data_IF_713758371412
#
_entry.id   IF_713758371412
#
_cell.length_a   1.000
_cell.length_b   1.000
_cell.length_c   1.000
_cell.angle_alpha   90.00
_cell.angle_beta   90.00
_cell.angle_gamma   90.00
#
_symmetry.space_group_name_H-M   'P 1'
#
loop_
_entity.id
_entity.type
_entity.pdbx_description
1 polymer ?
#
# COMPACT_ATOMS: atom_id res chain seq x y z
N UNK A 1 -6.32 -14.70 14.63
CA UNK A 1 -4.76 -15.98 14.67
C UNK A 1 -5.09 -16.73 14.58
N UNK A 2 -3.92 -16.53 13.22
CA UNK A 2 -3.21 -17.35 12.21
C UNK A 2 -2.81 -19.02 12.10
N UNK A 3 -1.99 -18.67 13.26
CA UNK A 3 -1.67 -19.92 13.86
C UNK A 3 -2.68 -21.25 14.29
N UNK A 4 -3.71 -20.71 14.79
CA UNK A 4 -4.91 -21.83 14.92
C UNK A 4 -5.86 -21.37 14.18
N UNK A 5 -5.94 -21.06 12.99
CA UNK A 5 -7.19 -20.72 12.12
C UNK A 5 -8.29 -20.30 12.37
N UNK A 6 -8.04 -19.42 13.41
CA UNK A 6 -9.55 -18.55 14.32
C UNK A 6 -9.53 -17.27 13.60
N UNK A 7 -10.87 -17.42 13.30
CA UNK A 7 -11.20 -15.59 13.50
C UNK A 7 -12.34 -15.16 14.29
N UNK A 8 -12.26 -13.68 15.08
CA UNK A 8 -12.40 -13.38 16.17
C UNK A 8 -12.87 -11.75 16.29
N UNK A 9 -14.09 -11.75 16.57
CA UNK A 9 -14.29 -9.86 16.77
C UNK A 9 -14.62 -9.14 15.68
N UNK A 10 -14.65 -9.51 14.59
CA UNK A 10 -14.92 -8.74 13.24
C UNK A 10 -16.04 -7.99 13.53
N UNK A 11 -15.62 -6.43 13.62
CA UNK A 11 -16.82 -5.53 13.82
C UNK A 11 -17.85 -5.30 13.05
N UNK A 12 -17.62 -5.96 11.50
CA UNK A 12 -18.67 -5.96 10.47
C UNK A 12 -19.71 -7.15 10.54
N UNK A 13 -18.89 -8.21 10.97
CA UNK A 13 -19.43 -9.73 11.49
C UNK A 13 -20.09 -10.50 12.89
N UNK A 14 -21.57 -9.33 12.90
CA UNK A 14 -21.41 -10.43 14.62
C UNK A 14 -21.32 -11.78 14.89
N UNK A 15 -21.64 -12.72 13.69
CA UNK A 15 -21.34 -14.10 13.76
C UNK A 15 -20.36 -14.71 14.21
N UNK A 16 -18.63 -14.18 14.05
CA UNK A 16 -17.49 -14.21 14.66
C UNK A 16 -17.15 -13.88 15.95
N UNK A 17 -18.23 -12.99 16.93
CA UNK A 17 -17.50 -12.63 17.89
C UNK A 17 -17.43 -13.97 18.86
N UNK A 18 -16.10 -14.02 19.44
CA UNK A 18 -15.90 -14.61 20.92
C UNK A 18 -15.25 -15.69 20.12
N UNK A 19 -14.75 -15.56 18.51
CA UNK A 19 -13.97 -16.60 17.85
C UNK A 19 -15.02 -17.53 17.33
N UNK A 20 -14.30 -17.82 16.12
CA UNK A 20 -15.01 -18.77 15.23
C UNK A 20 -13.36 -20.05 14.50
N UNK A 21 -13.45 -20.92 14.85
CA UNK A 21 -12.24 -21.53 14.36
C UNK A 21 -12.50 -22.43 13.10
N UNK A 22 -12.56 -21.28 12.33
CA UNK A 22 -12.84 -21.95 10.22
C UNK A 22 -11.87 -22.59 9.81
N UNK A 23 -10.53 -22.17 10.08
CA UNK A 23 -8.98 -23.12 9.47
C UNK A 23 -9.54 -24.41 9.89
N UNK A 24 -9.78 -24.96 11.03
CA UNK A 24 -10.09 -26.60 11.85
C UNK A 24 -11.38 -26.77 11.49
N UNK A 25 -12.38 -26.22 11.29
CA UNK A 25 -13.51 -26.40 10.62
C UNK A 25 -13.60 -27.27 9.34
N UNK A 26 -13.08 -25.97 8.48
CA UNK A 26 -12.59 -26.45 7.04
C UNK A 26 -11.72 -27.66 6.89
N UNK A 27 -10.47 -27.88 7.35
CA UNK A 27 -9.96 -29.08 7.64
C UNK A 27 -10.77 -30.31 7.87
N UNK A 28 -11.74 -30.19 9.00
CA UNK A 28 -12.53 -31.41 9.33
C UNK A 28 -13.51 -31.60 8.21
N UNK A 29 -13.90 -30.47 6.85
CA UNK A 29 -14.71 -30.87 5.87
C UNK A 29 -13.74 -31.40 4.78
N UNK A 30 -13.02 -31.09 4.82
CA UNK A 30 -11.78 -31.26 2.99
C UNK A 30 -10.98 -32.41 3.42
N UNK A 31 -10.53 -32.39 4.71
CA UNK A 31 -9.83 -33.53 4.74
C UNK A 31 -8.30 -33.09 4.27
N UNK A 32 -7.98 -31.59 4.43
CA UNK A 32 -7.00 -30.71 3.90
C UNK A 32 -6.29 -29.86 4.49
N UNK A 33 -5.64 -29.53 5.18
CA UNK A 33 -4.94 -28.63 5.86
C UNK A 33 -5.08 -26.82 5.44
N UNK A 34 -5.91 -26.76 6.23
CA UNK A 34 -5.91 -24.80 5.43
C UNK A 34 -5.49 -24.16 6.69
N UNK A 35 -5.20 -22.86 5.92
CA UNK A 35 -4.37 -21.97 6.34
C UNK A 35 -5.37 -20.45 6.48
N UNK A 36 -5.15 -19.90 6.90
CA UNK A 36 -6.14 -18.55 7.21
C UNK A 36 -5.28 -17.29 7.55
N UNK A 37 -5.58 -16.56 6.99
CA UNK A 37 -4.84 -14.98 6.39
C UNK A 37 -5.57 -13.78 6.26
N UNK A 38 -5.01 -12.66 6.36
CA UNK A 38 -5.98 -11.24 6.17
C UNK A 38 -5.73 -10.98 4.27
N UNK A 39 -7.03 -10.74 3.72
CA UNK A 39 -6.56 -10.78 2.57
C UNK A 39 -5.60 -9.34 1.96
N UNK A 40 -5.62 -8.19 2.84
CA UNK A 40 -4.65 -7.38 2.63
C UNK A 40 -2.97 -7.58 2.56
N UNK A 41 -2.68 -8.69 3.97
CA UNK A 41 -1.64 -9.73 3.88
C UNK A 41 -1.32 -10.10 2.44
N UNK A 42 -2.15 -11.32 2.02
CA UNK A 42 -2.18 -12.01 1.14
C UNK A 42 -1.52 -11.13 -0.61
N UNK A 43 -2.34 -9.67 -0.72
CA UNK A 43 -2.40 -9.03 -1.45
C UNK A 43 -0.96 -8.71 -1.45
N UNK A 44 -0.58 -8.24 -0.50
CA UNK A 44 1.01 -8.12 -0.76
C UNK A 44 2.27 -9.34 -1.06
N UNK A 45 2.03 -10.11 -0.24
CA UNK A 45 2.57 -11.19 -0.91
C UNK A 45 2.40 -11.76 -1.89
N UNK A 46 1.29 -11.67 -2.66
CA UNK A 46 1.65 -12.41 -3.77
C UNK A 46 1.98 -11.46 -4.85
N UNK A 47 1.77 -9.90 -4.59
CA UNK A 47 2.34 -8.70 -5.13
C UNK A 47 4.64 -8.66 -5.19
N UNK A 48 4.53 -9.13 -4.00
CA UNK A 48 6.19 -9.18 -3.56
C UNK A 48 6.06 -10.50 -4.85
N UNK A 49 6.05 -11.61 -4.44
CA UNK A 49 6.17 -12.94 -5.20
C UNK A 49 5.91 -12.68 -6.46
N UNK A 50 5.16 -12.62 -7.68
CA UNK A 50 4.67 -12.53 -8.72
C UNK A 50 4.27 -10.96 -9.45
N UNK A 51 3.72 -10.09 -8.91
CA UNK A 51 3.17 -8.97 -9.13
C UNK A 51 4.44 -7.74 -9.02
N UNK A 52 4.23 -6.50 -8.42
CA UNK A 52 4.95 -5.46 -8.28
C UNK A 52 6.88 -5.26 -8.14
N UNK A 53 6.91 -6.36 -7.12
CA UNK A 53 8.06 -6.57 -6.74
C UNK A 53 9.03 -7.07 -7.85
N UNK A 54 8.62 -8.43 -8.62
CA UNK A 54 9.49 -8.58 -9.98
C UNK A 54 9.51 -7.87 -10.75
N UNK A 55 8.64 -7.12 -11.10
CA UNK A 55 8.03 -5.82 -12.04
C UNK A 55 9.04 -5.02 -12.06
N UNK A 56 9.28 -4.30 -10.45
CA UNK A 56 10.22 -3.25 -10.27
C UNK A 56 11.95 -3.58 -11.01
N UNK A 57 11.61 -4.93 -10.31
CA UNK A 57 13.37 -5.41 -10.02
C UNK A 57 13.78 -5.83 -11.61
N UNK A 58 12.73 -6.62 -12.66
CA UNK A 58 12.82 -6.48 -13.96
C UNK A 58 13.43 -5.21 -14.50
N UNK A 59 12.72 -4.25 -14.40
CA UNK A 59 12.59 -2.60 -15.17
C UNK A 59 14.41 -2.16 -15.14
N UNK A 60 14.02 -2.56 -13.38
CA UNK A 60 15.88 -2.35 -12.82
C UNK A 60 16.84 -2.66 -13.49
N UNK A 61 16.83 -4.43 -13.81
CA UNK A 61 17.74 -4.97 -14.61
C UNK A 61 17.95 -4.57 -16.18
N UNK A 62 16.62 -4.68 -16.48
CA UNK A 62 16.55 -4.21 -17.80
C UNK A 62 17.40 -2.65 -18.17
N UNK A 63 17.24 -1.96 -17.17
CA UNK A 63 18.29 -0.52 -17.36
C UNK A 63 19.55 -0.73 -16.79
N UNK A 64 20.05 -1.83 -16.78
CA UNK A 64 21.39 -1.99 -16.18
C UNK A 64 21.71 -1.83 -14.79
N UNK A 65 20.78 -1.31 -14.16
CA UNK A 65 20.90 -1.14 -12.34
C UNK A 65 21.24 -2.25 -11.81
N UNK A 66 21.99 -1.72 -10.80
CA UNK A 66 23.02 -3.01 -9.76
C UNK A 66 21.54 -2.66 -8.88
N UNK A 67 21.04 -2.12 -8.18
CA UNK A 67 19.99 -1.89 -7.26
C UNK A 67 19.19 -3.10 -7.34
N UNK A 68 18.33 -3.89 -6.71
CA UNK A 68 17.12 -4.71 -6.45
C UNK A 68 16.93 -4.67 -5.16
N UNK A 69 15.20 -4.46 -5.47
CA UNK A 69 13.82 -4.27 -3.83
C UNK A 69 13.98 -5.75 -3.60
N UNK A 70 13.78 -5.87 -2.23
CA UNK A 70 13.61 -6.89 -1.60
C UNK A 70 12.17 -6.94 -0.76
N UNK A 71 11.74 -5.69 -0.51
CA UNK A 71 11.05 -5.36 0.61
C UNK A 71 9.78 -4.54 0.09
N UNK A 72 8.30 -4.62 0.34
CA UNK A 72 7.26 -4.25 -0.40
C UNK A 72 6.17 -4.04 1.05
N UNK A 73 5.33 -3.03 0.64
CA UNK A 73 4.52 -2.64 1.63
C UNK A 73 3.48 -2.51 0.07
N UNK A 74 2.72 -3.22 0.61
CA UNK A 74 1.32 -3.64 -0.25
C UNK A 74 0.22 -2.72 0.57
N UNK A 75 -0.81 -1.89 -0.29
CA UNK A 75 -2.09 -1.79 0.42
C UNK A 75 -3.19 -1.95 -0.80
N UNK A 76 -4.76 -1.80 0.11
CA UNK A 76 -6.08 -1.98 -0.41
C UNK A 76 -6.77 -1.15 -0.45
N UNK A 77 -7.24 -0.20 -1.43
CA UNK A 77 -7.99 0.61 -1.04
C UNK A 77 -9.41 0.39 -1.73
N UNK A 78 -10.51 0.16 -0.68
CA UNK A 78 -11.47 -0.67 -0.69
C UNK A 78 -12.83 0.21 0.20
N UNK A 79 -13.83 -1.25 0.55
CA UNK A 79 -14.21 -0.80 1.84
C UNK A 79 -13.98 -0.33 2.84
N UNK A 80 -12.33 -0.73 3.25
CA UNK A 80 -11.20 -0.47 4.25
C UNK A 80 -9.97 0.27 3.65
N UNK A 81 -9.14 0.01 4.66
CA UNK A 81 -7.82 0.37 4.55
C UNK A 81 -6.75 -0.95 5.07
N UNK A 82 -6.85 -1.74 3.99
CA UNK A 82 -6.10 -2.86 4.17
C UNK A 82 -4.32 -2.85 3.75
N UNK A 83 -3.73 -3.64 4.61
CA UNK A 83 -2.09 -3.43 4.46
C UNK A 83 -1.26 -4.34 4.76
N UNK A 84 -0.34 -5.00 3.88
CA UNK A 84 0.49 -5.71 3.67
C UNK A 84 1.94 -5.69 4.22
N UNK A 85 2.88 -5.94 4.46
CA UNK A 85 4.13 -5.74 4.62
C UNK A 85 4.91 -7.15 4.35
N UNK A 86 6.13 -6.92 3.47
CA UNK A 86 6.88 -8.00 3.27
C UNK A 86 7.94 -7.66 3.27
N UNK A 87 9.08 -8.09 3.72
CA UNK A 87 10.44 -7.99 4.86
C UNK A 87 11.65 -8.95 3.86
N UNK A 88 12.38 -9.13 2.65
CA UNK A 88 13.18 -10.05 2.49
C UNK A 88 12.42 -11.02 2.24
N UNK A 89 11.05 -10.92 1.29
CA UNK A 89 10.55 -11.55 0.25
C UNK A 89 9.42 -12.34 1.97
N UNK A 90 9.39 -12.33 3.16
CA UNK A 90 9.01 -12.94 4.24
C UNK A 90 7.74 -12.28 4.33
N UNK A 91 6.65 -12.63 4.85
CA UNK A 91 5.26 -11.57 4.89
C UNK A 91 5.69 -11.25 6.10
N UNK A 92 5.16 -10.12 6.55
CA UNK A 92 5.23 -9.55 8.21
C UNK A 92 3.81 -10.19 8.85
N UNK A 93 3.73 -11.22 9.65
CA UNK A 93 2.46 -11.16 10.56
C UNK A 93 2.53 -10.44 11.39
N UNK A 94 3.98 -10.40 12.47
CA UNK A 94 3.95 -9.77 13.73
C UNK A 94 3.51 -11.27 15.13
N UNK A 95 4.18 -10.51 16.15
CA UNK A 95 3.49 -11.70 17.69
C UNK A 95 1.90 -11.91 17.47
N UNK A 96 1.11 -11.00 17.24
CA UNK A 96 -0.17 -11.11 17.67
C UNK A 96 -1.10 -10.81 16.44
N UNK A 97 0.01 -11.09 15.29
CA UNK A 97 -0.94 -10.84 13.84
C UNK A 97 -1.73 -9.94 13.50
N UNK A 98 -1.01 -8.92 14.01
CA UNK A 98 -1.26 -7.28 13.69
C UNK A 98 -0.41 -6.81 12.90
N UNK A 99 0.67 -7.53 12.59
CA UNK A 99 1.51 -6.62 11.06
C UNK A 99 0.62 -6.43 10.12
N UNK A 100 1.08 -4.71 10.34
CA UNK A 100 0.70 -4.03 8.76
C UNK A 100 -0.94 -3.42 9.36
N UNK A 101 -1.53 -3.41 10.80
CA UNK A 101 -2.65 -3.03 10.67
C UNK A 101 -2.81 -1.40 10.90
N UNK A 102 -2.18 -0.43 9.42
CA UNK A 102 -1.97 0.60 8.99
C UNK A 102 -3.32 1.15 8.96
N UNK A 103 -4.76 0.60 9.29
CA UNK A 103 -6.05 1.65 9.26
C UNK A 103 -6.38 2.16 10.59
N UNK A 104 -5.91 1.48 11.54
CA UNK A 104 -5.95 2.10 13.27
C UNK A 104 -5.06 3.11 13.30
N UNK A 105 -4.30 3.67 12.49
CA UNK A 105 -3.05 4.41 12.55
C UNK A 105 -3.95 6.23 12.66
N UNK A 106 -3.00 6.72 13.36
CA UNK A 106 -3.25 8.21 13.38
C UNK A 106 -4.02 9.11 12.03
N UNK A 107 -5.02 9.62 11.57
CA UNK A 107 -5.16 10.37 10.56
C UNK A 107 -4.42 11.27 10.08
N UNK A 108 -4.05 11.70 9.37
CA UNK A 108 -2.88 13.10 9.28
C UNK A 108 -3.66 14.12 8.88
N UNK A 109 -4.73 14.21 8.39
CA UNK A 109 -5.73 15.46 8.55
C UNK A 109 -6.79 15.73 9.78
N UNK A 110 -7.15 14.89 9.74
CA UNK A 110 -7.88 14.71 11.07
C UNK A 110 -7.53 13.99 12.19
N UNK A 111 -6.59 14.55 13.08
CA UNK A 111 -5.35 13.40 14.22
C UNK A 111 -6.31 12.78 15.20
N UNK A 112 -8.10 13.19 15.58
CA UNK A 112 -8.51 12.47 16.57
C UNK A 112 -9.44 11.08 15.28
N UNK A 113 -9.62 11.09 14.53
CA UNK A 113 -9.91 9.76 14.00
C UNK A 113 -8.66 8.94 13.50
N UNK A 114 -9.24 8.27 12.98
CA UNK A 114 -7.95 6.67 12.39
C UNK A 114 -7.96 7.08 11.04
N UNK A 115 -7.33 6.60 10.55
CA UNK A 115 -6.88 6.48 8.92
C UNK A 115 -7.75 6.18 7.81
N UNK A 116 -8.49 4.65 8.12
CA UNK A 116 -9.28 4.28 7.91
C UNK A 116 -10.64 5.28 7.56
N UNK A 117 -10.97 6.57 8.61
CA UNK A 117 -11.94 6.73 8.09
C UNK A 117 -12.08 8.38 6.85
N UNK A 118 -10.63 8.15 6.25
CA UNK A 118 -10.11 8.82 5.22
C UNK A 118 -9.67 8.33 4.53
N UNK A 119 -9.80 6.48 4.36
CA UNK A 119 -8.85 6.13 3.40
C UNK A 119 -10.40 4.77 3.52
N UNK A 120 -11.11 5.17 3.06
CA UNK A 120 -12.17 4.11 2.68
C UNK A 120 -13.29 4.74 1.37
N UNK A 121 -13.93 4.22 0.66
CA UNK A 121 -15.46 3.95 -0.10
C UNK A 121 -15.78 4.95 0.61
N UNK A 122 -16.53 4.77 2.03
CA UNK A 122 -17.44 5.94 3.04
C UNK A 122 -16.08 7.34 2.78
N UNK A 123 -14.86 7.45 2.77
CA UNK A 123 -14.36 8.89 3.30
C UNK A 123 -14.65 9.48 1.85
N UNK A 124 -14.54 9.05 0.13
CA UNK A 124 -14.51 9.32 -0.73
C UNK A 124 -15.92 10.07 -1.34
N UNK A 125 -17.26 9.20 -0.67
CA UNK A 125 -18.57 9.56 -0.72
C UNK A 125 -18.76 11.12 0.38
N UNK A 126 -18.39 10.87 1.89
CA UNK A 126 -18.25 11.79 2.38
C UNK A 126 -17.56 13.17 1.57
N UNK A 127 -16.58 13.08 1.85
CA UNK A 127 -15.75 14.15 1.27
C UNK A 127 -16.31 14.86 -0.23
N UNK A 128 -17.14 13.79 -1.16
CA UNK A 128 -17.45 14.69 -2.73
C UNK A 128 -19.16 15.35 -1.85
N UNK A 129 -19.87 14.36 -0.89
CA UNK A 129 -20.68 15.72 -0.53
C UNK A 129 -20.56 17.01 0.70
N UNK A 130 -19.28 16.73 0.85
CA UNK A 130 -18.84 17.71 1.98
C UNK A 130 -18.62 19.30 0.68
N UNK A 131 -17.93 18.76 0.24
CA UNK A 131 -17.24 19.82 -1.40
C UNK A 131 -18.11 20.29 -1.96
N UNK A 132 -19.06 18.92 -2.78
CA UNK A 132 -20.25 19.67 -3.62
C UNK A 132 -21.17 20.27 -3.41
N UNK A 133 -22.06 20.66 -2.11
CA UNK A 133 -22.40 20.77 -1.01
C UNK A 133 -24.36 20.07 -1.48
N UNK A 134 -24.12 18.80 -2.22
CA UNK A 134 -25.11 18.37 -2.88
C UNK A 134 -25.65 17.06 -2.03
N UNK A 135 -26.70 16.11 -2.01
CA UNK A 135 -27.17 15.17 -1.62
C UNK A 135 -26.54 13.75 -2.55
N UNK A 136 -25.77 13.33 -1.92
CA UNK A 136 -25.11 12.47 -3.34
C UNK A 136 -26.07 10.91 -3.05
N UNK A 137 -26.92 10.72 -2.09
CA UNK A 137 -27.65 9.78 -2.41
C UNK A 137 -27.08 8.37 -2.53
N UNK A 138 -26.96 7.41 -4.04
CA UNK A 138 -26.62 6.27 -3.58
C UNK A 138 -25.23 6.59 -4.69
N UNK A 139 -24.77 7.40 -4.83
CA UNK A 139 -23.63 7.58 -5.88
C UNK A 139 -22.22 6.59 -4.95
N UNK A 140 -21.80 6.00 -6.00
CA UNK A 140 -20.85 5.17 -5.81
C UNK A 140 -19.66 5.49 -5.99
N UNK A 141 -18.41 5.20 -5.63
CA UNK A 141 -17.28 5.89 -5.78
C UNK A 141 -16.77 5.58 -7.52
N UNK A 142 -17.38 4.51 -7.56
CA UNK A 142 -17.16 4.45 -9.67
C UNK A 142 -18.03 5.92 -10.35
N UNK A 143 -19.35 6.15 -9.61
CA UNK A 143 -19.90 7.27 -10.45
C UNK A 143 -19.52 8.50 -10.18
N UNK A 144 -18.36 8.71 -8.74
CA UNK A 144 -17.98 9.88 -8.44
C UNK A 144 -16.57 9.63 -9.08
N UNK A 145 -15.80 8.92 -9.68
CA UNK A 145 -14.69 8.97 -10.58
C UNK A 145 -15.38 9.08 -11.93
N UNK A 146 -16.35 8.82 -12.38
CA UNK A 146 -17.00 9.39 -14.20
C UNK A 146 -16.96 11.12 -13.36
N UNK A 147 -18.12 11.18 -12.28
CA UNK A 147 -17.90 13.13 -12.24
C UNK A 147 -16.40 13.34 -12.18
N UNK A 148 -15.29 13.06 -11.61
CA UNK A 148 -14.11 13.31 -11.72
C UNK A 148 -13.37 13.41 -13.17
N UNK A 149 -13.97 12.40 -13.82
CA UNK A 149 -13.68 12.24 -15.57
C UNK A 149 -14.18 13.19 -16.26
N UNK A 150 -15.50 13.73 -15.67
CA UNK A 150 -16.29 14.66 -16.67
C UNK A 150 -17.42 13.62 -17.45
N UNK A 151 -17.40 12.24 -17.08
CA UNK A 151 -18.34 11.54 -17.99
C UNK A 151 -19.72 11.37 -17.69
N UNK A 152 -19.77 11.93 -16.22
CA UNK A 152 -20.63 12.18 -15.56
C UNK A 152 -21.35 13.63 -15.24
N UNK A 153 -22.07 13.66 -15.15
CA UNK A 153 -22.73 15.29 -14.22
C UNK A 153 -22.36 15.43 -12.89
N UNK A 154 -22.23 16.57 -12.28
CA UNK A 154 -22.12 16.78 -11.44
C UNK A 154 -20.67 17.45 -10.87
N UNK A 155 -20.27 18.03 -9.45
CA UNK A 155 -19.46 18.83 -9.00
C UNK A 155 -18.03 18.09 -9.54
N UNK A 156 -17.64 18.35 -10.53
CA UNK A 156 -15.99 17.57 -10.68
C UNK A 156 -14.79 17.84 -9.82
N UNK A 157 -15.01 18.97 -9.25
CA UNK A 157 -13.58 19.47 -8.44
C UNK A 157 -13.64 18.91 -7.41
N UNK A 158 -15.04 18.76 -6.82
CA UNK A 158 -15.30 18.07 -5.55
C UNK A 158 -15.01 16.15 -5.58
N UNK A 159 -15.50 16.05 -6.70
CA UNK A 159 -14.87 14.74 -6.71
C UNK A 159 -13.75 13.93 -7.58
N UNK A 160 -12.91 15.08 -7.77
CA UNK A 160 -11.21 14.79 -7.96
C UNK A 160 -10.78 15.24 -6.51
N UNK A 161 -11.12 16.23 -5.67
CA UNK A 161 -10.67 16.30 -4.55
C UNK A 161 -10.93 15.21 -3.91
N UNK A 162 -12.17 14.71 -3.23
CA UNK A 162 -11.93 13.48 -2.64
C UNK A 162 -11.04 11.81 -2.35
N UNK A 163 -11.02 12.10 -4.37
CA UNK A 163 -9.49 11.26 -4.25
C UNK A 163 -8.49 11.23 -3.98
N UNK A 164 -8.49 12.72 -3.79
CA UNK A 164 -7.09 13.84 -3.84
C UNK A 164 -6.81 13.29 -2.22
N UNK A 165 -7.66 14.10 -1.45
CA UNK A 165 -7.31 13.74 0.21
C UNK A 165 -7.29 12.76 0.72
N UNK A 166 -8.20 11.26 -0.07
CA UNK A 166 -7.91 9.47 0.44
C UNK A 166 -6.34 9.48 -0.23
N UNK A 167 -5.87 9.82 -1.15
CA UNK A 167 -4.09 9.90 -1.86
C UNK A 167 -3.67 10.83 -0.34
N UNK A 168 -3.84 11.64 0.15
CA UNK A 168 -2.86 12.48 0.55
C UNK A 168 -3.00 11.87 2.24
N UNK A 169 -4.17 11.25 2.85
CA UNK A 169 -4.34 10.60 4.15
C UNK A 169 -3.50 9.27 3.76
N UNK A 170 -3.64 8.60 2.96
CA UNK A 170 -2.94 7.48 2.74
C UNK A 170 -1.26 7.55 2.73
N UNK A 171 -0.81 8.23 2.16
CA UNK A 171 0.89 8.97 2.26
C UNK A 171 1.25 9.22 3.35
N UNK A 172 0.54 10.33 4.18
CA UNK A 172 0.48 10.17 5.55
C UNK A 172 0.84 9.37 6.38
N UNK A 173 -0.15 8.35 6.48
CA UNK A 173 -0.20 6.89 7.07
C UNK A 173 1.39 6.00 6.63
N UNK A 174 1.47 6.17 4.96
CA UNK A 174 2.54 4.76 5.13
C UNK A 174 4.12 5.79 5.06
N UNK A 175 4.17 7.21 5.16
CA UNK A 175 5.26 7.91 5.33
C UNK A 175 5.87 7.16 6.96
N UNK A 176 5.14 6.65 7.95
CA UNK A 176 5.87 6.08 9.17
C UNK A 176 6.16 4.49 9.03
N UNK A 177 5.87 3.59 7.96
CA UNK A 177 5.51 2.73 7.56
C UNK A 177 7.06 2.59 6.46
N UNK A 178 6.91 3.36 5.64
CA UNK A 178 7.98 3.43 4.81
C UNK A 178 9.64 3.66 5.79
N UNK A 179 9.56 4.76 6.74
CA UNK A 179 10.57 5.02 7.79
C UNK A 179 10.90 3.75 8.33
N UNK A 180 10.57 3.07 8.38
CA UNK A 180 10.80 1.67 9.17
C UNK A 180 11.31 0.32 8.15
N UNK A 181 9.88 -0.21 7.07
CA UNK A 181 10.25 -1.12 6.28
C UNK A 181 11.26 -0.77 4.61
N UNK A 182 11.38 0.56 4.74
CA UNK A 182 12.57 0.93 3.41
C UNK A 182 12.04 -0.30 2.21
N UNK A 183 11.38 0.32 1.55
CA UNK A 183 10.60 -0.61 0.37
C UNK A 183 9.78 -0.28 -0.57
N UNK A 184 9.49 -0.67 -1.21
CA UNK A 184 8.63 -0.17 -2.93
C UNK A 184 6.94 -0.40 -1.92
N UNK A 185 5.91 0.46 -2.46
CA UNK A 185 4.62 0.37 -2.21
C UNK A 185 3.99 0.28 -3.77
N UNK A 186 2.96 -0.93 -3.46
CA UNK A 186 1.92 -1.14 -4.34
C UNK A 186 0.57 -1.26 -3.79
N UNK A 187 -0.59 -0.39 -4.87
CA UNK A 187 -1.54 0.11 -4.66
C UNK A 187 -2.42 -0.98 -5.25
N UNK A 188 -3.69 -1.51 -4.70
CA UNK A 188 -4.61 -2.48 -5.09
C UNK A 188 -5.94 -1.89 -4.36
N UNK A 189 -6.94 -2.91 -4.77
CA UNK A 189 -8.41 -2.43 -4.30
C UNK A 189 -9.16 -1.90 -5.36
N UNK A 190 -10.38 -1.59 -4.98
CA UNK A 190 -11.33 -1.32 -5.52
C UNK A 190 -11.59 -0.05 -6.41
N UNK A 191 -10.93 0.75 -5.52
CA UNK A 191 -10.71 2.03 -5.61
C UNK A 191 -9.52 2.68 -6.94
N UNK A 192 -8.54 1.57 -7.00
CA UNK A 192 -7.61 1.90 -7.99
C UNK A 192 -7.78 2.31 -9.13
N UNK A 193 -9.32 1.92 -10.17
CA UNK A 193 -9.45 3.03 -11.17
C UNK A 193 -10.11 4.10 -11.41
N UNK A 194 -9.77 4.95 -10.26
CA UNK A 194 -9.33 6.18 -10.10
C UNK A 194 -7.58 6.41 -9.72
N UNK A 195 -7.09 5.84 -10.00
CA UNK A 195 -5.31 5.94 -9.35
C UNK A 195 -4.91 7.58 -9.64
N UNK A 196 -5.03 8.13 -11.17
CA UNK A 196 -5.07 9.11 -11.45
C UNK A 196 -5.69 9.94 -10.42
N UNK A 197 -6.43 10.38 -9.84
CA UNK A 197 -6.97 11.41 -9.26
C UNK A 197 -6.33 11.10 -7.67
N UNK A 198 -6.01 9.88 -7.46
CA UNK A 198 -5.33 9.61 -5.71
C UNK A 198 -4.22 9.73 -5.75
N UNK A 199 -3.14 9.55 -6.92
CA UNK A 199 -1.39 9.23 -6.89
C UNK A 199 -1.22 10.73 -6.88
N UNK A 200 -1.33 11.69 -7.65
CA UNK A 200 -1.15 13.42 -7.39
C UNK A 200 -1.12 13.57 -5.77
N UNK A 201 -2.42 13.21 -4.75
CA UNK A 201 -2.41 13.21 -3.26
C UNK A 201 -0.97 12.68 -2.54
N UNK A 202 -0.95 11.55 -2.85
CA UNK A 202 -0.35 10.55 -2.89
C UNK A 202 1.31 11.46 -2.56
N UNK A 203 1.46 11.81 -3.67
CA UNK A 203 2.90 12.35 -4.09
C UNK A 203 3.40 13.65 -3.69
N UNK A 204 2.35 14.23 -3.05
CA UNK A 204 2.17 15.57 -2.62
C UNK A 204 2.32 15.53 -1.29
N UNK A 205 1.81 14.37 -0.87
CA UNK A 205 2.40 14.13 1.05
C UNK A 205 3.39 13.64 1.53
N UNK A 206 4.30 12.76 -0.18
CA UNK A 206 5.50 12.57 0.55
C UNK A 206 6.49 13.19 -0.22
N UNK A 207 5.81 14.42 -1.03
CA UNK A 207 6.89 15.65 -0.69
C UNK A 207 7.15 16.40 0.03
N UNK A 208 6.11 16.45 1.02
CA UNK A 208 5.82 17.38 2.75
C UNK A 208 7.13 17.24 3.37
N UNK A 209 7.70 18.42 3.46
CA UNK A 209 8.88 19.06 4.56
C UNK A 209 7.54 19.50 6.46
N UNK A 210 8.33 19.22 7.08
CA UNK A 210 8.16 18.81 8.72
C UNK A 210 8.89 19.80 8.90
N UNK A 211 7.88 21.30 10.05
CA UNK A 211 9.03 21.82 10.39
C UNK A 211 9.79 21.11 11.88
N UNK A 212 10.80 21.64 12.33
CA UNK A 212 11.50 21.47 13.69
C UNK A 212 11.44 23.25 14.55
N UNK A 213 11.79 22.80 15.28
CA UNK A 213 11.39 24.31 16.60
C UNK A 213 12.73 25.49 16.55
N UNK A 214 13.86 24.61 15.56
CA UNK A 214 15.17 25.79 15.27
C UNK A 214 14.23 26.80 13.83
N UNK A 215 12.94 26.54 13.34
CA UNK A 215 12.96 26.88 12.20
C UNK A 215 12.81 26.25 10.43
N UNK A 216 13.86 25.11 11.01
CA UNK A 216 14.26 24.35 9.24
C UNK A 216 13.16 23.88 9.07
N UNK A 217 13.09 23.22 7.74
CA UNK A 217 11.70 22.86 7.10
C UNK A 217 13.36 21.35 6.68
N UNK A 218 12.22 20.12 6.92
CA UNK A 218 12.93 18.73 6.54
C UNK A 218 12.19 17.88 5.73
N UNK A 219 12.12 17.30 5.20
CA UNK A 219 12.02 16.01 4.46
C UNK A 219 11.23 14.84 5.40
N UNK A 220 9.96 14.66 5.60
CA UNK A 220 9.68 13.50 6.36
C UNK A 220 10.01 12.09 5.81
N UNK A 221 10.46 11.70 4.84
CA UNK A 221 11.55 10.28 4.42
C UNK A 221 12.69 10.66 4.32
N UNK A 222 13.40 9.87 4.16
CA UNK A 222 14.92 9.62 3.68
C UNK A 222 15.11 9.37 2.26
N UNK A 223 13.73 8.71 1.51
CA UNK A 223 14.18 8.39 0.33
C UNK A 223 13.06 9.20 -0.81
N UNK A 224 13.97 9.87 -1.83
CA UNK A 224 12.56 10.01 -3.10
C UNK A 224 12.20 9.36 -3.60
N UNK A 225 10.56 9.93 -3.68
CA UNK A 225 9.61 8.74 -3.79
C UNK A 225 9.08 8.50 -5.57
N UNK A 226 9.18 8.31 -6.10
CA UNK A 226 8.64 8.01 -7.71
C UNK A 226 7.27 7.69 -7.85
N UNK A 227 6.71 8.04 -8.77
CA UNK A 227 5.49 7.22 -9.29
C UNK A 227 5.82 6.81 -10.56
N UNK A 228 5.71 5.50 -10.30
CA UNK A 228 5.98 4.38 -11.59
C UNK A 228 5.06 4.39 -12.47
N UNK A 229 3.95 4.78 -12.28
CA UNK A 229 2.79 5.08 -13.14
C UNK A 229 3.34 6.26 -14.16
N UNK A 230 3.99 7.21 -13.89
CA UNK A 230 4.20 8.29 -14.84
C UNK A 230 5.73 8.34 -15.34
N UNK A 231 5.76 8.22 -16.58
CA UNK A 231 6.80 7.91 -17.65
C UNK A 231 8.36 8.34 -17.12
N UNK A 232 8.01 10.22 -17.01
CA UNK A 232 9.58 10.48 -16.60
C UNK A 232 9.70 10.06 -15.18
N UNK A 233 9.21 10.23 -14.28
CA UNK A 233 9.41 9.90 -12.71
C UNK A 233 10.31 8.19 -13.06
N UNK A 234 9.51 7.58 -13.97
CA UNK A 234 9.63 6.12 -13.84
C UNK A 234 10.85 5.95 -14.32
N UNK A 235 11.28 6.96 -15.42
CA UNK A 235 12.67 6.81 -16.11
C UNK A 235 14.08 7.47 -15.42
N UNK A 236 13.18 8.33 -14.19
CA UNK A 236 14.42 9.12 -12.84
C UNK A 236 15.06 7.98 -11.93
N UNK A 237 13.35 7.44 -11.67
CA UNK A 237 13.78 6.19 -10.99
C UNK A 237 14.76 5.13 -11.25
N UNK A 238 14.90 4.70 -12.24
CA UNK A 238 15.89 3.82 -13.29
C UNK A 238 16.57 4.48 -13.67
N UNK A 239 17.39 5.39 -13.14
CA UNK A 239 18.54 5.91 -13.68
C UNK A 239 19.73 5.74 -12.68
N UNK A 240 20.67 5.08 -12.91
CA UNK A 240 21.37 4.72 -11.59
C UNK A 240 22.65 5.99 -11.76
N UNK A 241 22.94 6.69 -10.45
CA UNK A 241 23.77 6.91 -10.38
C UNK A 241 24.89 6.76 -9.30
N UNK A 242 25.41 5.57 -9.62
CA UNK A 242 26.33 5.13 -9.00
C UNK A 242 27.98 5.69 -8.77
N UNK A 243 28.53 5.70 -7.83
CA UNK A 243 29.48 6.42 -7.26
C UNK A 243 30.30 5.00 -6.99
N UNK A 244 31.38 4.99 -7.34
CA UNK A 244 33.02 4.27 -7.06
C UNK A 244 33.37 5.33 -6.31
N UNK A 245 33.75 5.43 -4.43
CA UNK A 245 34.87 6.07 -3.52
C UNK A 245 35.44 5.03 -3.31
N UNK A 246 36.77 5.95 -2.99
CA UNK A 246 38.26 5.32 -2.49
C UNK A 246 37.74 4.58 -1.04
N UNK A 247 38.64 3.34 -1.25
CA UNK A 247 38.89 3.00 0.31
C UNK A 247 40.14 3.56 1.20
N UNK A 248 39.94 4.30 2.04
CA UNK A 248 41.51 5.13 2.39
C UNK A 248 42.26 4.18 2.55
N UNK A 249 43.45 4.40 2.19
CA UNK A 249 44.76 3.51 2.62
C UNK A 249 44.40 2.50 1.79
N UNK A 250 44.18 2.35 0.29
CA UNK A 250 43.76 1.39 -0.10
C UNK A 250 43.80 1.57 -1.64
N UNK A 251 43.86 0.63 -2.36
CA UNK A 251 44.24 0.97 -4.22
C UNK A 251 42.57 1.01 -4.61
N UNK A 252 41.73 0.28 -3.43
CA UNK A 252 40.12 -0.04 -4.05
C UNK A 252 39.49 0.82 -3.90
N UNK A 253 38.27 0.68 -4.25
CA UNK A 253 37.31 1.68 -4.74
C UNK A 253 35.88 0.55 -4.63
N UNK A 254 34.93 1.08 -3.40
CA UNK A 254 33.69 0.45 -3.72
C UNK A 254 32.68 0.76 -4.10
N UNK A 255 31.62 0.22 -4.37
CA UNK A 255 30.22 0.92 -4.82
C UNK A 255 29.74 1.62 -3.97
N UNK A 256 28.99 2.69 -4.12
CA UNK A 256 28.49 3.58 -3.21
C UNK A 256 26.84 4.14 -4.06
N UNK A 257 25.98 3.89 -3.35
CA UNK A 257 24.35 4.07 -3.93
C UNK A 257 24.43 5.16 -3.66
N UNK A 258 24.30 6.48 -3.57
CA UNK A 258 23.80 7.18 -2.70
C UNK A 258 22.31 7.63 -3.02
N UNK A 259 21.65 7.72 -3.86
CA UNK A 259 20.56 7.44 -3.93
C UNK A 259 19.48 6.86 -3.43
N UNK A 260 18.71 7.56 -2.35
CA UNK A 260 17.81 6.48 -1.58
C UNK A 260 16.00 6.66 -2.86
N UNK A 261 15.34 5.68 -3.46
CA UNK A 261 14.21 5.54 -4.07
C UNK A 261 13.26 4.98 -3.34
N UNK A 262 12.20 5.36 -3.83
CA UNK A 262 11.00 4.54 -3.79
C UNK A 262 9.86 4.16 -4.50
N UNK A 263 9.86 3.34 -5.32
CA UNK A 263 8.68 3.43 -6.18
C UNK A 263 7.50 3.50 -5.51
N UNK A 264 6.21 4.22 -6.23
CA UNK A 264 4.67 3.93 -6.37
C UNK A 264 4.43 3.36 -7.05
N UNK A 265 3.49 2.22 -6.93
CA UNK A 265 2.84 1.69 -7.89
C UNK A 265 1.60 1.20 -8.31
N UNK A 266 0.95 1.02 -9.03
CA UNK A 266 -0.27 0.40 -8.84
C UNK A 266 -0.41 -0.88 -9.42
N UNK A 267 -1.33 -1.97 -8.68
CA UNK A 267 -1.01 -3.80 -8.84
C UNK A 267 -1.65 -3.90 -10.50
N UNK A 268 -0.38 -4.64 -11.38
CA UNK A 268 -1.03 -4.76 -12.36
C UNK A 268 -1.83 -6.31 -12.39
N UNK A 269 -1.39 -7.08 -11.49
CA UNK A 269 -2.42 -8.26 -11.23
C UNK A 269 -3.72 -8.02 -10.60
N UNK A 270 -4.33 -7.01 -10.13
CA UNK A 270 -5.38 -6.50 -9.80
C UNK A 270 -5.69 -7.52 -8.15
N UNK A 271 -6.28 -6.86 -7.43
CA UNK A 271 -6.73 -7.31 -5.86
C UNK A 271 -6.57 -8.84 -5.73
N UNK A 272 -7.72 -9.01 -6.61
CA UNK A 272 -8.15 -11.06 -6.89
C UNK A 272 -6.86 -11.54 -6.60
N UNK A 273 -6.45 -11.47 -7.90
CA UNK A 273 -4.94 -12.64 -8.65
C UNK A 273 -4.02 -12.21 -7.65
N UNK A 274 -3.81 -11.24 -7.31
CA UNK A 274 -2.85 -11.01 -6.18
C UNK A 274 -2.63 -11.51 -5.01
N UNK A 275 -4.09 -11.31 -4.56
CA UNK A 275 -4.36 -12.54 -3.15
C UNK A 275 -4.63 -13.69 -3.01
N UNK A 276 -5.05 -13.90 -4.51
CA UNK A 276 -5.27 -15.56 -4.86
C UNK A 276 -3.97 -16.25 -4.31
N UNK A 277 -2.67 -15.60 -5.12
CA UNK A 277 -1.41 -16.01 -5.65
C UNK A 277 -0.67 -16.08 -4.39
N UNK A 278 -0.88 -14.85 -3.33
CA UNK A 278 -0.47 -15.25 -2.11
C UNK A 278 -0.87 -15.73 -1.50
N UNK A 279 -2.15 -16.33 -1.06
CA UNK A 279 -3.11 -17.25 -0.42
C UNK A 279 -2.33 -18.83 -0.64
N UNK A 280 -1.83 -19.34 -2.22
CA UNK A 280 -1.56 -20.29 -2.87
C UNK A 280 -0.21 -20.34 -2.15
N UNK A 281 0.30 -19.21 -2.36
CA UNK A 281 2.13 -19.68 -1.62
C UNK A 281 2.41 -19.40 -0.06
N UNK A 282 1.50 -18.86 0.30
CA UNK A 282 1.41 -18.41 1.93
C UNK A 282 1.04 -20.42 2.38
N UNK A 283 -0.05 -20.95 1.56
CA UNK A 283 -0.51 -22.69 2.37
C UNK A 283 1.01 -22.97 1.75
N UNK A 284 2.06 -22.97 0.73
CA UNK A 284 2.35 -23.62 0.73
C UNK A 284 3.84 -23.88 1.43
N UNK A 285 4.29 -22.68 2.08
CA UNK A 285 5.24 -22.42 3.00
C UNK A 285 4.97 -22.29 3.94
N UNK A 286 3.75 -22.83 4.41
CA UNK A 286 3.20 -23.56 5.93
C UNK A 286 3.50 -25.16 5.67
N UNK A 287 2.97 -25.76 4.63
CA UNK A 287 3.71 -26.90 4.14
C UNK A 287 5.04 -27.41 4.31
N UNK A 288 5.99 -26.91 3.95
CA UNK A 288 7.44 -27.33 4.31
C UNK A 288 8.02 -26.37 4.97
N UNK A 289 7.36 -26.32 6.30
CA UNK A 289 8.06 -26.11 7.55
C UNK A 289 7.87 -27.23 8.27
#
# INVERSE_FOLDING_TARGET
DYEHGVIGDLPNFPSFRGGVALGPYLESVFGIPVYVNNDGNLFAYGEALAGALPRVNKALEDAGCKRRYKNLIGITLGTGFGCGVVIDKVLLKGDNDCGGDVWCMRNGMYPFVIAEESVSIRAVRRVYAEMSHEEIGDLTPKDIGDIANGTRPGNMKAAQESFRQLGQVTAATLVNVLNIVDGIVVIGGGLTGNAKWILPGIMEEFARLAGTFSGNLLPTLQSEVYNFEDPEQRAAFLEDKDVYVDVPHTDKKVLYQAQRKVAVLVSELGASKAINLGAYNFAINQIEK
#
